data_IF_418969793653
#
_entry.id   IF_418969793653
#
_cell.length_a   1.000
_cell.length_b   1.000
_cell.length_c   1.000
_cell.angle_alpha   90.00
_cell.angle_beta   90.00
_cell.angle_gamma   90.00
#
_symmetry.space_group_name_H-M   'P 1'
#
loop_
_entity.id
_entity.type
_entity.pdbx_description
1 polymer ?
#
# COMPACT_ATOMS: atom_id res chain seq x y z
N UNK A 1 15.53 0.41 26.67
CA UNK A 1 14.41 0.34 25.73
C UNK A 1 13.55 -0.53 25.82
N UNK A 2 12.33 0.57 25.53
CA UNK A 2 10.84 -0.38 25.78
C UNK A 2 10.60 -1.26 24.66
N UNK A 3 9.63 -2.16 25.26
CA UNK A 3 9.53 -3.21 24.89
C UNK A 3 8.44 -2.80 23.97
N UNK A 4 8.31 -3.40 22.60
CA UNK A 4 7.01 -3.33 21.60
C UNK A 4 6.13 -4.20 21.27
N UNK A 5 5.20 -3.95 21.74
CA UNK A 5 3.98 -4.73 22.25
C UNK A 5 3.39 -5.10 20.99
N UNK A 6 3.09 -6.15 20.80
CA UNK A 6 2.82 -7.04 19.66
C UNK A 6 1.39 -8.07 19.57
N UNK A 7 0.64 -8.18 18.72
CA UNK A 7 -0.24 -9.26 18.82
C UNK A 7 -0.50 -10.32 17.60
N UNK A 8 -0.87 -11.56 17.64
CA UNK A 8 -0.48 -12.26 16.70
C UNK A 8 -1.79 -13.06 16.08
N UNK A 9 -2.53 -12.21 14.83
CA UNK A 9 -3.63 -13.09 14.58
C UNK A 9 -3.56 -14.13 13.54
N UNK A 10 -3.82 -15.14 13.57
CA UNK A 10 -3.38 -16.48 12.50
C UNK A 10 -4.26 -17.71 12.96
N UNK A 11 -5.66 -18.16 11.91
CA UNK A 11 -6.16 -19.30 12.58
C UNK A 11 -5.21 -20.53 12.49
N UNK A 12 -4.34 -20.67 12.44
CA UNK A 12 -3.55 -22.19 12.55
C UNK A 12 -2.50 -21.66 13.97
N UNK A 13 -2.52 -22.46 15.07
CA UNK A 13 -1.69 -21.65 16.22
C UNK A 13 -0.09 -22.22 16.09
N UNK A 14 -0.14 -23.28 14.82
CA UNK A 14 1.69 -23.67 14.71
C UNK A 14 2.21 -22.23 13.92
N UNK A 15 2.12 -21.68 12.95
CA UNK A 15 2.27 -20.75 12.48
C UNK A 15 2.48 -19.22 13.52
N UNK A 16 1.33 -18.98 14.48
CA UNK A 16 1.71 -18.35 15.90
C UNK A 16 2.88 -18.71 16.35
N UNK A 17 2.76 -19.43 16.77
CA UNK A 17 3.98 -20.59 17.69
C UNK A 17 5.37 -19.96 16.62
N UNK A 18 5.44 -20.66 15.30
CA UNK A 18 6.67 -20.53 14.66
C UNK A 18 6.78 -18.61 14.22
N UNK A 19 5.89 -18.02 14.58
CA UNK A 19 6.56 -16.74 13.96
C UNK A 19 7.15 -16.11 15.45
N UNK A 20 5.80 -16.35 16.56
CA UNK A 20 6.17 -16.00 17.85
C UNK A 20 7.57 -16.67 18.01
N UNK A 21 8.42 -17.25 17.48
CA UNK A 21 9.62 -18.40 18.01
C UNK A 21 10.81 -17.42 16.97
N UNK A 22 10.58 -16.95 15.52
CA UNK A 22 11.54 -15.77 15.13
C UNK A 22 11.37 -14.78 15.72
N UNK A 23 10.19 -14.30 16.05
CA UNK A 23 10.30 -12.67 16.79
C UNK A 23 11.10 -12.75 18.03
N UNK A 24 11.27 -13.91 18.92
CA UNK A 24 11.99 -14.07 20.13
C UNK A 24 13.34 -13.94 19.99
N UNK A 25 13.64 -14.89 19.01
CA UNK A 25 15.08 -15.18 18.72
C UNK A 25 15.80 -14.34 17.96
N UNK A 26 15.08 -13.70 16.59
CA UNK A 26 15.86 -12.54 15.78
C UNK A 26 15.13 -11.27 15.78
N UNK A 27 14.16 -10.94 17.22
CA UNK A 27 13.72 -9.27 17.19
C UNK A 27 13.46 -9.17 19.25
N UNK A 28 14.34 -9.80 19.93
CA UNK A 28 14.29 -9.60 21.18
C UNK A 28 13.56 -8.05 21.79
N UNK A 29 13.55 -7.27 21.26
CA UNK A 29 12.47 -6.07 21.47
C UNK A 29 11.10 -6.07 21.20
N UNK A 30 10.83 -7.31 20.57
CA UNK A 30 9.27 -7.06 20.38
C UNK A 30 8.58 -8.02 21.73
N UNK A 31 7.40 -7.48 21.93
CA UNK A 31 6.80 -8.26 23.17
C UNK A 31 5.41 -8.71 22.63
N UNK A 32 5.45 -10.21 22.65
CA UNK A 32 4.17 -10.57 21.83
C UNK A 32 3.29 -10.67 23.12
N UNK A 33 1.96 -9.46 23.25
CA UNK A 33 1.16 -9.59 24.20
C UNK A 33 0.05 -10.49 24.42
N UNK A 34 -0.48 -10.64 22.93
CA UNK A 34 -1.70 -11.34 23.18
C UNK A 34 -1.62 -12.27 21.46
N UNK A 35 -2.48 -13.72 21.24
CA UNK A 35 -2.71 -14.44 20.48
C UNK A 35 -3.84 -14.92 20.37
N UNK A 36 -4.80 -14.83 19.14
CA UNK A 36 -5.72 -15.04 18.79
C UNK A 36 -5.79 -16.08 17.29
N UNK A 37 -6.40 -17.12 17.24
CA UNK A 37 -6.60 -18.27 16.64
C UNK A 37 -8.29 -17.47 15.42
N UNK A 38 -8.61 -16.79 15.63
CA UNK A 38 -10.35 -16.52 14.81
C UNK A 38 -10.63 -14.71 15.13
N UNK A 39 -11.62 -14.81 14.28
CA UNK A 39 -11.51 -13.31 14.13
C UNK A 39 -12.18 -12.72 15.28
N UNK A 40 -13.08 -13.25 16.09
CA UNK A 40 -13.84 -12.54 16.86
C UNK A 40 -12.79 -12.52 18.21
N UNK A 41 -11.45 -13.83 18.67
CA UNK A 41 -10.76 -13.52 19.21
C UNK A 41 -10.07 -12.22 19.05
N UNK A 42 -9.58 -12.28 17.84
CA UNK A 42 -8.83 -10.90 17.10
C UNK A 42 -9.39 -9.92 17.93
N UNK A 43 -10.14 -9.26 17.44
CA UNK A 43 -11.60 -8.27 18.06
C UNK A 43 -11.00 -7.90 19.51
N UNK A 44 -11.10 -9.04 20.37
CA UNK A 44 -11.21 -8.75 21.47
C UNK A 44 -9.59 -8.65 22.21
N UNK A 45 -8.90 -9.36 21.60
CA UNK A 45 -7.50 -9.50 21.43
C UNK A 45 -6.87 -7.77 21.21
N UNK A 46 -7.60 -7.27 20.34
CA UNK A 46 -7.18 -5.32 19.89
C UNK A 46 -8.10 -4.65 20.62
N UNK A 47 -9.30 -5.14 21.48
CA UNK A 47 -9.97 -4.43 22.45
C UNK A 47 -9.42 -3.85 23.29
N UNK A 48 -9.00 -5.20 24.04
CA UNK A 48 -8.09 -4.87 25.34
C UNK A 48 -6.92 -4.94 25.36
N UNK A 49 -5.78 -4.91 24.51
CA UNK A 49 -4.51 -4.78 24.35
C UNK A 49 -4.51 -3.39 23.96
N UNK A 50 -3.44 -2.78 24.41
CA UNK A 50 -2.69 -1.47 23.99
C UNK A 50 -1.35 -2.40 23.15
N UNK A 51 -1.52 -2.54 21.48
CA UNK A 51 -0.69 -3.25 20.88
C UNK A 51 0.34 -1.80 19.92
N UNK A 52 1.34 -1.75 19.24
CA UNK A 52 2.34 -1.05 18.77
C UNK A 52 1.83 -1.83 16.87
N UNK A 53 2.48 -3.06 16.85
CA UNK A 53 2.31 -4.05 16.03
C UNK A 53 1.17 -5.10 15.99
N UNK A 54 0.72 -5.46 15.12
CA UNK A 54 -0.60 -6.44 14.44
C UNK A 54 0.18 -7.15 13.29
N UNK A 55 1.03 -8.61 14.01
CA UNK A 55 0.93 -9.56 12.63
C UNK A 55 -0.26 -9.88 12.26
N UNK A 56 -0.95 -10.54 11.29
CA UNK A 56 -2.19 -10.77 10.99
C UNK A 56 -2.25 -11.46 9.96
N UNK A 57 -2.92 -12.83 9.56
CA UNK A 57 -3.27 -13.64 8.43
C UNK A 57 -4.10 -12.90 7.84
N UNK A 58 -4.28 -12.84 6.55
CA UNK A 58 -5.35 -12.60 5.75
C UNK A 58 -6.68 -13.89 6.00
N UNK A 59 -6.19 -14.98 5.84
CA UNK A 59 -7.05 -15.80 6.00
C UNK A 59 -7.17 -16.14 7.78
N UNK A 60 -9.05 -15.90 8.14
CA UNK A 60 -9.31 -16.13 9.53
C UNK A 60 -10.65 -17.14 9.41
N UNK A 61 -10.32 -18.37 8.94
CA UNK A 61 -11.36 -19.31 8.60
C UNK A 61 -12.64 -18.82 7.70
N UNK A 62 -13.85 -18.62 8.31
CA UNK A 62 -14.83 -17.77 7.71
C UNK A 62 -14.28 -16.27 7.05
N UNK A 63 -13.52 -15.14 8.03
CA UNK A 63 -13.59 -13.93 7.11
C UNK A 63 -12.01 -13.84 6.96
N UNK A 64 -11.85 -12.50 6.62
CA UNK A 64 -10.60 -12.08 6.56
C UNK A 64 -9.76 -11.10 7.42
N UNK A 65 -8.38 -11.15 7.41
CA UNK A 65 -7.92 -10.19 8.07
C UNK A 65 -8.53 -8.78 7.48
N UNK A 66 -8.74 -8.28 6.40
CA UNK A 66 -9.14 -7.22 6.42
C UNK A 66 -10.36 -6.86 6.77
N UNK A 67 -11.41 -7.99 6.98
CA UNK A 67 -12.59 -7.45 7.63
C UNK A 67 -12.65 -6.87 8.61
N UNK A 68 -11.50 -7.82 9.78
CA UNK A 68 -11.12 -7.44 10.61
C UNK A 68 -10.77 -5.82 10.97
N UNK A 69 -9.51 -5.45 10.23
CA UNK A 69 -9.00 -3.91 9.96
C UNK A 69 -10.13 -3.15 10.02
N UNK A 70 -11.29 -3.43 8.65
CA UNK A 70 -12.65 -2.32 8.56
C UNK A 70 -13.43 -2.26 10.00
N UNK A 71 -13.45 -3.50 10.67
CA UNK A 71 -14.38 -3.68 12.16
C UNK A 71 -13.66 -3.09 12.88
N UNK A 72 -12.40 -3.09 12.23
CA UNK A 72 -11.43 -2.38 14.23
C UNK A 72 -10.09 -2.43 14.07
N UNK A 73 -9.87 -1.25 13.94
CA UNK A 73 -8.19 -0.77 13.60
C UNK A 73 -8.06 0.51 14.63
N UNK A 74 -7.31 -0.31 15.71
CA UNK A 74 -6.94 0.73 16.75
C UNK A 74 -5.60 2.04 16.00
N UNK A 75 -5.84 3.33 16.14
CA UNK A 75 -5.12 4.33 15.77
C UNK A 75 -3.76 4.27 15.77
N UNK A 76 -2.76 4.06 15.19
CA UNK A 76 -1.48 4.08 15.50
C UNK A 76 -0.82 2.82 15.37
N UNK A 77 -1.57 1.25 15.21
CA UNK A 77 -1.38 0.33 15.45
C UNK A 77 -0.45 0.29 13.89
N UNK A 78 0.77 -0.45 13.78
CA UNK A 78 1.08 -0.88 12.34
C UNK A 78 0.72 -2.36 12.28
N UNK A 79 0.68 -2.30 10.95
CA UNK A 79 -0.13 -3.87 10.45
C UNK A 79 1.37 -4.45 9.31
N UNK A 80 1.30 -5.94 9.96
CA UNK A 80 2.03 -6.36 8.95
C UNK A 80 1.23 -7.65 8.71
N UNK A 81 1.00 -7.64 7.59
CA UNK A 81 0.49 -9.04 6.96
C UNK A 81 1.36 -10.45 6.77
N UNK A 82 1.13 -11.65 7.13
CA UNK A 82 2.02 -12.93 7.58
C UNK A 82 1.24 -14.17 6.89
N UNK A 83 1.03 -14.22 6.01
CA UNK A 83 0.16 -14.94 5.03
C UNK A 83 0.48 -15.90 3.71
N UNK A 84 -0.20 -17.03 3.90
CA UNK A 84 0.38 -18.35 2.02
C UNK A 84 -0.34 -17.03 1.06
N UNK A 85 -1.06 -16.46 0.83
CA UNK A 85 -1.81 -15.40 -0.17
C UNK A 85 -1.07 -14.73 -0.66
N UNK A 86 -0.30 -14.59 -1.72
CA UNK A 86 0.47 -13.57 -2.70
C UNK A 86 -0.62 -12.63 -3.26
N UNK A 87 -1.66 -13.44 -3.60
CA UNK A 87 -2.49 -12.47 -4.59
C UNK A 87 -3.17 -11.51 -3.73
N UNK A 88 -3.25 -11.12 -2.41
CA UNK A 88 -4.01 -10.07 -1.25
C UNK A 88 -2.48 -9.06 -1.47
N UNK A 89 -1.32 -9.08 -1.88
CA UNK A 89 0.06 -7.76 -0.93
C UNK A 89 -0.83 -6.44 -1.61
N UNK A 90 -1.08 -5.92 -2.99
CA UNK A 90 -1.34 -5.01 -3.55
C UNK A 90 -2.97 -4.63 -2.20
N UNK A 91 -3.86 -5.24 -2.16
CA UNK A 91 -4.87 -5.64 -1.25
C UNK A 91 -4.10 -4.57 0.35
N UNK A 92 -3.14 -5.27 0.84
CA UNK A 92 -2.33 -4.65 1.78
C UNK A 92 -2.07 -3.51 2.00
N UNK A 93 -1.68 -2.89 0.77
CA UNK A 93 -1.13 -1.20 0.85
C UNK A 93 -2.57 -0.15 0.95
N UNK A 94 -3.87 -0.92 0.57
CA UNK A 94 -5.05 0.32 0.92
C UNK A 94 -5.14 0.33 2.37
N UNK A 95 -4.55 -0.84 3.10
CA UNK A 95 -4.97 -0.85 4.81
C UNK A 95 -3.44 -0.19 5.50
N UNK A 96 -2.89 0.53 4.37
CA UNK A 96 -1.44 1.19 4.97
C UNK A 96 -0.62 0.23 6.14
N UNK A 97 -0.46 -1.20 5.49
CA UNK A 97 0.62 -1.96 5.45
C UNK A 97 1.62 -1.57 5.96
N UNK A 98 2.22 -2.15 6.57
CA UNK A 98 3.97 -1.26 6.84
C UNK A 98 4.87 -2.60 5.52
N UNK A 99 4.40 -3.72 6.06
CA UNK A 99 5.03 -4.61 5.45
C UNK A 99 4.20 -6.33 5.23
N UNK A 100 4.65 -7.00 4.30
CA UNK A 100 3.68 -8.08 3.42
C UNK A 100 4.86 -9.69 3.60
N UNK A 101 4.62 -10.19 4.52
CA UNK A 101 5.32 -11.68 4.38
C UNK A 101 4.33 -12.83 4.22
N UNK A 102 5.51 -13.06 3.40
CA UNK A 102 4.83 -14.53 2.69
C UNK A 102 5.15 -15.62 3.22
N UNK A 103 3.87 -16.67 3.67
CA UNK A 103 4.50 -17.94 4.14
C UNK A 103 5.59 -19.01 3.14
N UNK A 104 6.36 -19.70 3.52
CA UNK A 104 6.69 -20.09 4.54
C UNK A 104 7.73 -18.33 5.23
N UNK A 105 7.74 -18.09 6.18
CA UNK A 105 8.62 -17.00 6.84
C UNK A 105 10.01 -17.57 6.46
N UNK A 106 10.64 -16.04 5.70
CA UNK A 106 11.76 -15.90 5.67
C UNK A 106 12.14 -14.91 6.99
N UNK A 107 13.04 -15.51 7.50
CA UNK A 107 14.24 -14.23 8.63
C UNK A 107 13.90 -13.23 8.63
N UNK A 108 15.22 -12.67 7.56
CA UNK A 108 15.75 -11.87 7.02
C UNK A 108 14.66 -10.46 6.22
N UNK A 109 13.53 -11.11 5.87
CA UNK A 109 11.80 -10.59 5.08
C UNK A 109 11.30 -10.02 6.94
N UNK A 110 11.26 -10.91 7.98
CA UNK A 110 10.87 -10.57 9.13
C UNK A 110 11.09 -9.73 10.09
N UNK A 111 12.67 -10.10 10.16
CA UNK A 111 13.81 -8.21 10.56
C UNK A 111 13.43 -7.09 10.14
N UNK A 112 13.80 -7.24 8.93
CA UNK A 112 13.43 -5.83 7.91
C UNK A 112 11.88 -5.43 7.79
N UNK A 113 10.82 -6.31 8.02
CA UNK A 113 9.71 -5.77 8.43
C UNK A 113 9.50 -5.09 9.61
N UNK A 114 10.15 -5.49 10.81
CA UNK A 114 9.92 -5.12 12.08
C UNK A 114 10.93 -3.84 12.27
N UNK A 115 11.96 -3.84 11.57
CA UNK A 115 13.16 -2.80 11.73
C UNK A 115 12.38 -1.64 10.69
N UNK A 116 11.70 -2.05 9.94
CA UNK A 116 10.49 -0.71 8.84
C UNK A 116 9.49 0.04 10.52
N UNK A 117 9.24 -0.64 11.38
CA UNK A 117 7.97 -0.46 12.12
C UNK A 117 8.77 0.30 13.28
N UNK A 118 9.92 -0.18 14.02
CA UNK A 118 10.37 0.50 14.58
C UNK A 118 11.32 1.76 14.56
N UNK A 119 11.37 1.73 13.02
CA UNK A 119 12.00 3.46 12.85
C UNK A 119 10.73 4.49 12.42
N UNK A 120 9.46 3.72 12.03
CA UNK A 120 8.14 4.57 11.90
C UNK A 120 7.61 4.87 13.43
N UNK A 121 7.52 4.17 14.43
CA UNK A 121 7.46 4.58 15.82
C UNK A 121 8.49 5.77 16.42
N UNK A 122 10.15 5.36 16.01
CA UNK A 122 10.83 6.23 16.43
C UNK A 122 10.62 8.14 16.07
N UNK A 123 10.42 7.58 14.68
CA UNK A 123 10.21 9.13 13.93
C UNK A 123 9.39 9.96 14.68
N UNK A 124 8.03 8.95 15.32
CA UNK A 124 6.71 9.71 15.79
C UNK A 124 7.17 10.38 17.03
N UNK A 125 8.32 9.37 17.65
CA UNK A 125 8.44 10.40 19.24
C UNK A 125 9.61 11.42 19.11
N UNK A 126 10.19 11.70 17.86
CA UNK A 126 11.24 12.77 17.27
C UNK A 126 10.54 13.56 17.34
N UNK A 127 9.42 13.89 16.55
CA UNK A 127 8.32 14.77 15.76
C UNK A 127 7.40 15.30 17.26
N UNK A 128 7.40 14.70 18.00
CA UNK A 128 6.41 15.27 19.51
C UNK A 128 6.89 16.31 20.00
N UNK A 129 8.06 15.93 20.24
CA UNK A 129 8.89 17.14 21.31
C UNK A 129 9.35 18.01 20.36
N UNK A 130 9.27 18.39 19.07
CA UNK A 130 9.91 19.41 18.44
C UNK A 130 9.04 20.58 17.86
N UNK A 131 7.67 20.44 17.94
CA UNK A 131 6.60 21.08 17.26
C UNK A 131 5.20 21.18 17.59
N UNK A 132 5.02 20.99 18.87
CA UNK A 132 3.57 21.36 19.38
C UNK A 132 2.71 22.34 18.73
N UNK A 133 3.34 23.29 18.41
CA UNK A 133 2.84 25.16 17.97
C UNK A 133 2.80 25.28 17.09
N UNK A 134 2.57 24.69 15.73
CA UNK A 134 2.82 25.55 14.43
C UNK A 134 1.85 24.75 13.42
N UNK A 135 1.68 22.58 13.28
CA UNK A 135 1.48 22.51 12.14
C UNK A 135 -0.31 21.67 12.59
N UNK A 136 -1.30 21.93 13.26
CA UNK A 136 -2.24 21.06 13.45
C UNK A 136 -3.10 21.60 11.92
N UNK A 137 -2.01 21.92 10.97
CA UNK A 137 -3.01 22.29 9.69
C UNK A 137 -2.56 21.56 8.41
N UNK A 138 -1.29 21.09 8.25
CA UNK A 138 -0.52 20.19 6.93
C UNK A 138 -0.54 18.54 7.29
N UNK A 139 -0.44 17.67 8.67
CA UNK A 139 -0.11 16.49 8.86
C UNK A 139 -0.77 15.83 7.93
N UNK A 140 -2.51 16.03 7.84
CA UNK A 140 -3.33 15.09 7.55
C UNK A 140 -3.25 14.50 6.30
N UNK A 141 -2.78 15.39 5.22
CA UNK A 141 -2.48 14.95 3.65
C UNK A 141 -1.30 14.58 3.68
N UNK A 142 -0.07 14.23 4.55
CA UNK A 142 1.46 13.93 3.85
C UNK A 142 1.53 12.42 4.20
N UNK A 143 0.73 11.99 4.03
CA UNK A 143 0.98 9.96 4.54
C UNK A 143 -0.32 9.51 3.47
N UNK A 144 -0.30 10.18 2.62
CA UNK A 144 -0.86 9.63 1.15
C UNK A 144 0.40 8.89 0.35
N UNK A 145 0.02 7.99 0.52
CA UNK A 145 1.31 6.76 -0.09
C UNK A 145 2.24 7.26 -1.18
N UNK A 146 3.17 7.53 -1.43
CA UNK A 146 4.23 8.30 -2.54
C UNK A 146 4.79 7.53 -3.31
N UNK A 147 3.83 6.14 -3.57
CA UNK A 147 4.23 5.34 -4.20
C UNK A 147 3.68 3.65 -4.90
N UNK A 148 3.70 3.28 -5.87
CA UNK A 148 3.33 2.02 -6.17
C UNK A 148 4.00 0.64 -6.00
N UNK A 149 3.76 -0.41 -5.72
CA UNK A 149 4.68 -1.53 -6.07
C UNK A 149 3.77 -2.25 -7.19
N UNK A 150 5.04 -2.66 -7.66
CA UNK A 150 4.79 -3.11 -9.31
C UNK A 150 5.34 -4.69 -9.12
N UNK A 151 4.98 -5.77 -8.86
CA UNK A 151 4.79 -7.38 -9.11
C UNK A 151 6.13 -7.36 -10.30
N UNK A 152 7.16 -7.84 -10.71
CA UNK A 152 7.80 -8.54 -11.40
C UNK A 152 8.26 -9.88 -11.40
N UNK A 153 8.89 -10.41 -11.78
CA UNK A 153 8.97 -11.98 -12.18
C UNK A 153 10.69 -12.30 -10.98
N UNK A 154 10.66 -11.35 -11.02
CA UNK A 154 11.80 -11.78 -9.92
C UNK A 154 12.26 -10.51 -8.87
N UNK A 155 11.42 -9.52 -8.30
CA UNK A 155 11.27 -8.44 -7.53
C UNK A 155 10.15 -7.61 -7.90
N UNK A 156 9.96 -6.84 -6.67
CA UNK A 156 8.72 -5.91 -6.65
C UNK A 156 9.74 -4.51 -6.98
N UNK A 157 8.99 -3.73 -7.88
CA UNK A 157 9.61 -2.56 -7.78
C UNK A 157 8.90 -1.29 -7.41
N UNK A 158 9.20 -0.30 -5.91
CA UNK A 158 8.57 0.35 -5.79
C UNK A 158 9.15 1.71 -6.59
N UNK A 159 7.60 2.66 -7.20
CA UNK A 159 7.97 3.85 -7.74
C UNK A 159 7.17 4.41 -7.13
N UNK A 160 7.49 5.91 -7.30
CA UNK A 160 6.61 7.01 -6.95
C UNK A 160 5.49 7.59 -7.50
N UNK A 161 4.49 7.62 -7.41
CA UNK A 161 3.52 8.33 -8.01
C UNK A 161 3.60 9.19 -9.07
N UNK A 162 4.53 10.30 -8.32
CA UNK A 162 5.41 11.38 -8.80
C UNK A 162 6.00 11.19 -10.10
N UNK A 163 6.71 10.21 -10.27
CA UNK A 163 7.68 9.49 -11.58
C UNK A 163 7.00 8.76 -12.48
N UNK A 164 5.69 8.43 -12.43
CA UNK A 164 5.29 7.69 -13.09
C UNK A 164 4.10 8.91 -14.45
N UNK A 165 4.61 8.63 -15.55
CA UNK A 165 3.46 9.64 -16.62
C UNK A 165 2.64 9.32 -16.85
N UNK A 166 2.33 7.68 -17.65
CA UNK A 166 1.06 6.70 -17.88
C UNK A 166 1.38 5.71 -17.59
N UNK A 167 0.01 5.14 -17.56
CA UNK A 167 -0.02 3.56 -17.98
C UNK A 167 -0.38 3.35 -18.98
N UNK A 168 0.13 2.71 -20.26
CA UNK A 168 -0.64 1.67 -20.90
C UNK A 168 -0.65 0.59 -20.58
N UNK A 169 -1.91 -0.04 -21.43
CA UNK A 169 -2.14 -1.18 -22.06
C UNK A 169 -1.65 -2.09 -22.66
N UNK A 170 -1.05 -3.08 -22.88
CA UNK A 170 -0.02 -4.07 -23.84
C UNK A 170 -1.14 -5.56 -23.64
N UNK A 171 -1.65 -6.03 -24.25
CA UNK A 171 -2.50 -7.43 -23.84
C UNK A 171 -3.00 -7.61 -22.62
N UNK A 172 -2.52 -8.20 -22.10
CA UNK A 172 -2.58 -8.75 -20.47
C UNK A 172 -1.55 -8.40 -19.91
N UNK A 173 -0.86 -7.02 -20.22
CA UNK A 173 0.30 -6.94 -19.54
C UNK A 173 -0.06 -5.05 -19.08
N UNK A 174 0.64 -4.19 -18.21
CA UNK A 174 0.31 -3.31 -18.25
C UNK A 174 2.08 -2.22 -18.08
N UNK A 175 1.98 -1.50 -18.91
CA UNK A 175 3.20 -0.60 -19.26
C UNK A 175 3.44 0.36 -18.14
N UNK A 176 4.20 1.07 -17.50
CA UNK A 176 4.38 2.10 -16.65
C UNK A 176 5.22 2.93 -17.32
N UNK A 177 5.48 3.86 -17.75
CA UNK A 177 5.96 5.06 -18.19
C UNK A 177 6.56 6.12 -17.38
N UNK A 178 7.25 5.92 -16.89
CA UNK A 178 8.19 6.48 -15.90
C UNK A 178 8.86 7.96 -16.48
N UNK A 179 9.43 9.18 -15.36
CA UNK A 179 10.62 10.07 -15.75
C UNK A 179 11.85 9.13 -15.96
N UNK A 180 12.23 9.78 -16.63
CA UNK A 180 13.64 8.96 -17.14
C UNK A 180 13.81 8.36 -18.46
N UNK A 181 12.76 8.51 -18.94
CA UNK A 181 12.43 7.00 -20.26
C UNK A 181 12.37 5.66 -19.95
N UNK A 182 12.29 5.73 -18.27
CA UNK A 182 12.01 4.49 -17.57
C UNK A 182 10.62 3.86 -18.15
N UNK A 183 10.62 2.46 -18.40
CA UNK A 183 9.55 1.69 -18.49
C UNK A 183 9.54 0.36 -17.79
N UNK A 184 8.32 0.43 -16.72
CA UNK A 184 8.58 -1.11 -15.94
C UNK A 184 6.78 -1.96 -16.41
N UNK A 185 7.16 -3.10 -16.86
CA UNK A 185 6.03 -4.29 -17.06
C UNK A 185 5.69 -4.62 -15.96
N UNK A 186 4.55 -4.60 -15.85
CA UNK A 186 3.65 -5.18 -14.63
C UNK A 186 2.86 -6.53 -15.45
N UNK A 187 2.56 -7.72 -14.79
CA UNK A 187 1.62 -8.78 -15.03
C UNK A 187 0.17 -8.85 -14.90
N UNK A 188 0.11 -7.29 -14.81
CA UNK A 188 -1.64 -7.29 -14.42
C UNK A 188 -1.94 -6.70 -15.43
N UNK A 189 -3.61 -5.96 -15.36
CA UNK A 189 -4.33 -5.74 -16.91
C UNK A 189 -4.32 -4.17 -16.28
N UNK A 190 -4.64 -3.37 -16.82
CA UNK A 190 -4.99 -1.75 -16.74
C UNK A 190 -6.04 -1.81 -15.75
N UNK A 191 -6.99 -2.25 -16.37
CA UNK A 191 -8.30 -2.21 -14.91
C UNK A 191 -7.60 -2.53 -13.84
N UNK A 192 -7.29 -3.49 -13.60
CA UNK A 192 -6.44 -4.00 -12.25
C UNK A 192 -6.17 -2.25 -10.99
N UNK A 193 -5.69 -1.63 -11.77
CA UNK A 193 -5.25 -0.10 -11.76
C UNK A 193 -5.77 0.97 -11.24
N UNK A 194 -6.99 0.66 -11.55
CA UNK A 194 -8.48 1.73 -11.65
C UNK A 194 -8.29 1.85 -9.81
N UNK A 195 -8.54 0.71 -9.13
CA UNK A 195 -9.14 1.08 -7.86
C UNK A 195 -7.94 1.35 -7.35
N UNK A 196 -6.75 0.80 -7.56
CA UNK A 196 -5.34 1.17 -6.97
C UNK A 196 -5.33 2.94 -6.92
N UNK A 197 -4.92 3.31 -8.09
CA UNK A 197 -5.22 4.67 -8.43
C UNK A 197 -5.91 5.39 -8.31
N UNK A 198 -7.07 5.23 -7.86
CA UNK A 198 -8.58 6.00 -7.57
C UNK A 198 -8.21 7.08 -6.46
N UNK A 199 -8.66 8.60 -6.57
CA UNK A 199 -8.19 9.59 -5.43
C UNK A 199 -6.63 9.95 -5.35
N UNK A 200 -6.19 9.63 -6.51
CA UNK A 200 -4.70 10.00 -6.75
C UNK A 200 -4.80 10.76 -8.05
N UNK A 201 -3.65 11.57 -8.72
CA UNK A 201 -3.75 12.26 -9.74
C UNK A 201 -3.63 11.75 -10.64
N UNK A 202 -4.35 10.59 -11.01
CA UNK A 202 -4.39 9.55 -12.22
C UNK A 202 -5.85 9.93 -12.34
N UNK A 203 -6.06 9.79 -14.21
CA UNK A 203 -6.91 9.53 -14.91
C UNK A 203 -7.39 8.96 -15.93
N UNK A 204 -8.38 7.96 -15.61
CA UNK A 204 -8.75 6.88 -16.86
C UNK A 204 -8.88 7.38 -18.05
N UNK A 205 -8.33 7.76 -19.73
CA UNK A 205 -8.82 8.81 -20.63
C UNK A 205 -9.42 7.79 -21.62
N UNK A 206 -8.84 6.53 -21.21
CA UNK A 206 -9.05 5.90 -22.45
C UNK A 206 -9.43 3.93 -21.86
N UNK A 207 -9.65 2.69 -22.74
CA UNK A 207 -9.51 1.61 -22.31
C UNK A 207 -8.24 1.07 -22.15
N UNK A 208 -7.33 1.70 -22.80
CA UNK A 208 -5.98 1.72 -22.86
C UNK A 208 -4.90 2.06 -22.06
N UNK A 209 -4.98 3.30 -21.75
CA UNK A 209 -4.67 4.49 -21.03
C UNK A 209 -5.00 5.12 -19.72
N UNK A 210 -4.62 4.93 -18.79
CA UNK A 210 -4.43 6.19 -17.22
C UNK A 210 -3.50 7.21 -17.70
N UNK A 211 -3.72 8.29 -17.60
CA UNK A 211 -2.45 9.40 -17.33
C UNK A 211 -2.45 9.79 -15.51
N UNK A 212 -1.48 10.50 -15.55
CA UNK A 212 -0.97 11.09 -14.49
C UNK A 212 -1.31 12.98 -14.76
N UNK A 213 -2.15 13.03 -14.03
CA UNK A 213 -3.04 14.64 -14.33
C UNK A 213 -1.34 15.65 -14.37
N UNK A 214 -0.61 15.14 -13.14
CA UNK A 214 0.29 16.74 -13.09
C UNK A 214 1.25 16.38 -13.98
N UNK A 215 1.25 15.45 -15.16
CA UNK A 215 2.20 15.42 -15.92
C UNK A 215 1.51 15.56 -17.35
N UNK A 216 0.62 16.21 -17.52
CA UNK A 216 -0.17 16.64 -18.56
C UNK A 216 -0.06 18.21 -18.96
N UNK A 217 0.95 18.61 -20.34
CA UNK A 217 1.09 19.64 -20.28
C UNK A 217 0.03 20.57 -21.19
N UNK A 218 -0.45 20.05 -22.03
CA UNK A 218 -1.36 20.41 -23.17
C UNK A 218 -2.43 19.34 -23.14
N UNK A 219 -3.66 20.02 -23.51
CA UNK A 219 -4.85 19.70 -24.18
C UNK A 219 -4.83 19.82 -25.65
N UNK A 220 -5.00 18.59 -26.29
CA UNK A 220 -5.23 19.32 -27.99
C UNK A 220 -6.55 18.77 -28.10
N UNK A 221 -7.22 19.80 -29.34
CA UNK A 221 -8.68 19.44 -29.66
C UNK A 221 -9.01 19.20 -31.20
N UNK A 222 -7.48 19.77 -31.72
CA UNK A 222 -7.37 19.26 -33.27
C UNK A 222 -7.52 17.60 -33.72
N UNK A 223 -8.07 17.08 -34.43
CA UNK A 223 -8.53 16.19 -35.06
C UNK A 223 -8.34 15.05 -33.70
N UNK A 224 -9.48 14.88 -33.17
CA UNK A 224 -9.44 14.87 -31.99
C UNK A 224 -9.14 14.95 -30.90
N UNK A 225 -9.45 14.08 -29.55
CA UNK A 225 -9.04 14.74 -28.06
C UNK A 225 -8.32 14.20 -27.34
N UNK A 226 -7.20 14.81 -27.40
CA UNK A 226 -5.52 14.40 -26.96
C UNK A 226 -5.21 14.84 -25.64
N UNK A 227 -4.96 14.35 -24.75
CA UNK A 227 -3.60 14.54 -23.77
C UNK A 227 -2.20 14.72 -23.91
N UNK A 228 -1.42 15.67 -23.74
CA UNK A 228 -0.60 15.74 -24.43
C UNK A 228 0.66 15.66 -23.20
N UNK A 229 1.43 14.66 -23.07
CA UNK A 229 2.29 14.37 -21.74
C UNK A 229 3.48 15.18 -21.79
N UNK A 230 4.02 15.30 -20.80
CA UNK A 230 5.55 15.99 -20.71
C UNK A 230 6.56 15.20 -21.06
N UNK A 231 6.56 14.02 -21.41
CA UNK A 231 7.44 13.06 -22.45
C UNK A 231 7.33 13.49 -24.08
N UNK A 232 6.19 14.48 -24.17
CA UNK A 232 5.80 14.66 -25.46
C UNK A 232 4.89 13.72 -26.31
N UNK A 233 4.00 12.64 -25.64
CA UNK A 233 3.34 11.45 -26.17
C UNK A 233 1.58 12.00 -25.76
N UNK A 234 1.54 11.58 -26.85
CA UNK A 234 -0.34 12.27 -26.90
C UNK A 234 -0.86 10.99 -26.84
N UNK A 235 -1.71 10.97 -25.72
CA UNK A 235 -2.73 9.67 -25.20
C UNK A 235 -4.38 10.17 -25.35
N UNK A 236 -5.14 9.33 -26.18
CA UNK A 236 -5.97 9.74 -26.81
C UNK A 236 -7.27 9.30 -25.71
N UNK A 237 -7.80 10.63 -25.54
CA UNK A 237 -9.24 10.89 -24.56
C UNK A 237 -10.71 10.21 -25.39
N UNK A 238 -11.13 9.09 -24.54
CA UNK A 238 -12.23 8.33 -25.02
C UNK A 238 -13.26 9.33 -24.99
N UNK A 239 -14.13 9.28 -26.25
CA UNK A 239 -15.66 10.68 -25.87
C UNK A 239 -16.37 10.68 -24.85
N UNK A 240 -16.73 9.61 -24.38
CA UNK A 240 -17.47 9.39 -22.63
C UNK A 240 -16.71 10.25 -21.48
N UNK A 241 -14.92 10.20 -21.66
CA UNK A 241 -14.06 10.61 -20.55
C UNK A 241 -13.96 11.97 -20.93
N UNK A 242 -14.26 12.88 -22.13
CA UNK A 242 -13.87 14.09 -22.24
C UNK A 242 -14.64 14.93 -21.03
N UNK A 243 -16.05 14.72 -20.65
CA UNK A 243 -16.54 15.74 -19.86
C UNK A 243 -15.78 15.36 -18.39
N UNK A 244 -15.66 14.52 -18.14
CA UNK A 244 -15.34 13.76 -17.06
C UNK A 244 -13.98 14.56 -16.73
N UNK A 245 -12.85 14.75 -17.55
CA UNK A 245 -11.58 15.27 -17.75
C UNK A 245 -11.85 16.76 -17.67
N UNK A 246 -12.83 17.24 -18.44
CA UNK A 246 -12.86 18.56 -18.46
C UNK A 246 -13.13 19.29 -16.82
N UNK A 247 -14.26 18.87 -16.62
CA UNK A 247 -14.42 18.95 -14.68
C UNK A 247 -13.38 18.62 -13.81
N UNK A 248 -12.75 17.51 -13.86
CA UNK A 248 -11.46 17.31 -13.01
C UNK A 248 -10.22 18.29 -13.25
N UNK A 249 -10.12 19.36 -14.36
CA UNK A 249 -8.47 20.22 -14.84
C UNK A 249 -9.84 21.17 -14.66
N UNK A 250 -11.45 21.66 -14.21
CA UNK A 250 -12.08 22.93 -14.53
C UNK A 250 -12.04 23.68 -15.52
N UNK A 251 -12.22 23.06 -16.11
CA UNK A 251 -12.39 23.86 -17.91
C UNK A 251 -13.54 23.31 -18.62
#
# INVERSE_FOLDING_TARGET
>A
MEKINAIIIDDEIKNIRLLKYYLNEFCGDINVIAEATSFEEGIKALQNNNTDILFLDIQLKDKTGFDLLDCMLPQNVKVIFVTSHEKYALKAFKYNAVDYILKPIVTEELILAVNRVKKDIQEKIFTSETQINSLNKTINDSLKQDFIAIPSNDRIELIKFKDIIFLESQGRYTIFHCTNNTQIIASRNLGDYDDILDNLPFFRTHKSYIININHTSKIIKNDGFYCKMNNNKNIPVARRRQEILNRVLGI
#
